data_IF_581183242413
#
_entry.id   IF_581183242413
#
_cell.length_a   1.000
_cell.length_b   1.000
_cell.length_c   1.000
_cell.angle_alpha   90.00
_cell.angle_beta   90.00
_cell.angle_gamma   90.00
#
_symmetry.space_group_name_H-M   'P 1'
#
loop_
_entity.id
_entity.type
_entity.pdbx_description
1 polymer ?
#
# COMPACT_ATOMS: atom_id res chain seq x y z
N UNK A 1 -7.61 17.93 -0.10
CA UNK A 1 -7.51 16.50 -0.68
C UNK A 1 -7.42 15.31 -0.46
N UNK A 2 -5.37 14.90 0.07
CA UNK A 2 -5.32 13.72 0.75
C UNK A 2 -6.04 13.14 1.86
N UNK A 3 -5.97 14.22 2.74
CA UNK A 3 -6.80 13.39 3.63
C UNK A 3 -8.05 13.31 4.01
N UNK A 4 -8.28 13.90 2.71
CA UNK A 4 -10.36 13.69 2.25
C UNK A 4 -10.24 12.50 1.58
N UNK A 5 -9.31 11.75 0.72
CA UNK A 5 -9.40 10.60 0.41
C UNK A 5 -9.26 9.80 1.01
N UNK A 6 -8.01 10.03 2.17
CA UNK A 6 -7.78 8.88 3.42
C UNK A 6 -8.68 8.74 4.38
N UNK A 7 -9.77 9.75 4.97
CA UNK A 7 -10.01 9.63 6.21
C UNK A 7 -11.68 10.40 5.71
N UNK A 8 -12.15 10.83 4.51
CA UNK A 8 -13.01 11.07 4.40
C UNK A 8 -13.37 12.46 5.03
N UNK A 9 -12.13 13.36 5.92
CA UNK A 9 -12.44 14.64 6.79
C UNK A 9 -11.20 14.60 6.66
N UNK A 10 -10.82 16.35 6.38
CA UNK A 10 -9.15 17.29 6.73
C UNK A 10 -8.71 16.87 8.58
N UNK A 11 -9.68 16.46 9.60
CA UNK A 11 -9.11 16.54 11.09
C UNK A 11 -8.80 15.59 11.35
N UNK A 12 -8.83 14.51 10.96
CA UNK A 12 -8.31 13.27 11.52
C UNK A 12 -7.05 13.30 10.92
N UNK A 13 -5.95 12.25 11.68
CA UNK A 13 -4.06 12.04 11.87
C UNK A 13 -4.38 10.59 11.95
N UNK A 14 -3.09 10.16 11.83
CA UNK A 14 -2.66 8.52 11.64
C UNK A 14 -2.80 8.32 13.20
N UNK A 15 -3.44 6.95 13.53
CA UNK A 15 -3.00 6.14 14.76
C UNK A 15 -1.59 6.03 15.09
N UNK A 16 -1.04 5.76 16.36
CA UNK A 16 0.29 5.02 16.71
C UNK A 16 0.81 4.30 15.81
N UNK A 17 0.03 3.07 15.71
CA UNK A 17 -0.05 1.88 14.83
C UNK A 17 0.39 2.20 13.64
N UNK A 18 0.01 3.36 12.70
CA UNK A 18 0.57 4.15 11.47
C UNK A 18 1.66 4.63 11.21
N UNK A 19 1.80 5.19 12.29
CA UNK A 19 3.27 6.45 12.65
C UNK A 19 4.07 5.11 12.71
N UNK A 20 4.33 4.01 13.41
CA UNK A 20 5.08 3.41 13.87
C UNK A 20 5.55 2.49 12.48
N UNK A 21 4.57 2.29 11.56
CA UNK A 21 4.69 1.56 10.50
C UNK A 21 6.22 1.83 9.19
N UNK A 22 6.47 1.11 9.31
CA UNK A 22 7.70 0.86 8.06
C UNK A 22 7.93 -0.65 7.57
N UNK A 23 8.50 -0.61 6.54
CA UNK A 23 9.19 -1.76 5.79
C UNK A 23 10.44 -2.38 6.18
N UNK A 24 10.28 -3.36 7.55
CA UNK A 24 11.32 -3.84 8.08
C UNK A 24 11.44 -5.23 7.69
N UNK A 25 12.61 -5.95 6.93
CA UNK A 25 12.84 -7.58 7.17
C UNK A 25 13.27 -7.81 8.48
N UNK A 26 13.05 -8.84 8.50
CA UNK A 26 13.81 -9.78 9.25
C UNK A 26 15.21 -10.14 9.32
N UNK A 27 16.06 -10.49 9.88
CA UNK A 27 17.24 -10.40 10.23
C UNK A 27 17.96 -11.32 8.35
N UNK A 28 18.77 -10.58 8.13
CA UNK A 28 19.29 -11.27 7.13
C UNK A 28 19.80 -12.48 7.58
N UNK A 29 20.12 -13.39 6.70
CA UNK A 29 20.39 -15.01 6.55
C UNK A 29 19.39 -15.89 7.43
N UNK A 30 18.46 -15.20 7.92
CA UNK A 30 17.00 -16.44 8.93
C UNK A 30 16.53 -16.65 7.74
N UNK A 31 15.60 -17.68 8.47
CA UNK A 31 14.82 -18.77 7.81
C UNK A 31 13.19 -17.52 7.77
N UNK A 32 13.25 -16.54 7.96
CA UNK A 32 12.42 -15.44 7.48
C UNK A 32 13.37 -14.11 6.92
N UNK A 33 14.15 -14.13 6.74
CA UNK A 33 15.19 -13.41 5.94
C UNK A 33 14.24 -12.85 4.75
N UNK A 34 13.20 -13.28 4.08
CA UNK A 34 12.81 -12.40 2.89
C UNK A 34 11.21 -11.83 2.89
N UNK A 35 11.07 -12.10 4.75
CA UNK A 35 9.93 -11.66 5.18
C UNK A 35 10.04 -10.40 6.08
N UNK A 36 8.95 -9.83 5.57
CA UNK A 36 8.59 -8.14 6.18
C UNK A 36 8.39 -8.55 7.89
N UNK A 37 8.52 -8.03 9.06
CA UNK A 37 8.19 -8.17 10.36
C UNK A 37 7.10 -7.04 10.17
N UNK A 38 6.10 -7.46 10.61
CA UNK A 38 4.58 -6.71 10.76
C UNK A 38 4.57 -6.94 12.21
N UNK A 39 3.95 -5.64 12.80
CA UNK A 39 2.90 -5.74 14.33
C UNK A 39 1.78 -5.16 14.16
N UNK A 40 1.00 -4.97 14.96
CA UNK A 40 -0.30 -5.26 14.92
C UNK A 40 -0.82 -3.84 14.14
N UNK A 41 -2.39 -3.65 13.99
CA UNK A 41 -2.75 -2.43 13.26
C UNK A 41 -2.92 -2.75 11.44
N UNK A 42 -3.85 -1.61 11.42
CA UNK A 42 -4.05 -1.55 10.05
C UNK A 42 -3.38 -1.59 8.93
N UNK A 43 -2.31 -1.09 9.57
CA UNK A 43 -0.79 -0.43 8.43
C UNK A 43 -0.44 -2.11 7.91
N UNK A 44 -0.57 -3.41 8.43
CA UNK A 44 -0.02 -4.06 8.11
C UNK A 44 -0.74 -4.88 6.58
N UNK A 45 -1.83 -4.32 6.60
CA UNK A 45 -2.20 -4.44 5.59
C UNK A 45 -1.45 -4.43 4.14
N UNK A 46 -1.08 -3.23 4.32
CA UNK A 46 -0.53 -2.31 3.20
C UNK A 46 1.05 -3.34 3.11
N UNK A 47 1.79 -3.68 4.12
CA UNK A 47 2.92 -4.81 4.69
C UNK A 47 2.48 -6.18 3.90
N UNK A 48 1.70 -6.60 4.11
CA UNK A 48 1.00 -7.45 3.18
C UNK A 48 0.93 -7.78 2.04
N UNK A 49 0.53 -6.61 1.42
CA UNK A 49 0.16 -6.31 0.13
C UNK A 49 1.61 -6.30 -0.38
N UNK A 50 2.91 -5.47 0.17
CA UNK A 50 4.15 -5.45 -0.37
C UNK A 50 5.14 -6.63 -0.71
N UNK A 51 4.30 -7.39 0.61
CA UNK A 51 5.11 -9.23 0.56
C UNK A 51 5.11 -9.43 -0.12
N UNK A 52 3.86 -9.81 -0.95
CA UNK A 52 4.02 -10.68 -2.14
C UNK A 52 5.15 -10.44 -3.49
N UNK A 53 4.91 -9.10 -3.87
CA UNK A 53 5.84 -8.21 -4.75
C UNK A 53 7.06 -8.57 -4.84
N UNK A 54 7.80 -8.36 -3.32
CA UNK A 54 9.16 -9.14 -2.81
C UNK A 54 9.27 -10.62 -3.27
N UNK A 55 8.65 -11.35 -2.43
CA UNK A 55 8.52 -12.74 -2.68
C UNK A 55 9.14 -13.23 -4.34
N UNK A 56 8.10 -12.54 -5.37
CA UNK A 56 8.01 -12.61 -6.45
C UNK A 56 9.27 -12.40 -7.19
N UNK A 57 9.72 -11.10 -6.48
CA UNK A 57 11.14 -10.72 -7.25
C UNK A 57 12.45 -11.49 -6.82
N UNK A 58 12.75 -12.21 -5.90
CA UNK A 58 13.43 -13.18 -5.21
C UNK A 58 13.58 -14.63 -5.79
N UNK A 59 12.07 -14.71 -6.25
CA UNK A 59 11.91 -16.15 -6.72
C UNK A 59 12.13 -16.33 -8.30
N UNK A 60 11.55 -14.82 -8.81
CA UNK A 60 10.84 -15.06 -10.37
C UNK A 60 11.86 -13.93 -11.04
N UNK A 61 12.06 -13.18 -10.69
CA UNK A 61 12.93 -11.83 -11.46
C UNK A 61 13.98 -11.15 -11.45
N UNK A 62 14.50 -11.66 -9.87
CA UNK A 62 16.29 -11.57 -9.89
C UNK A 62 16.74 -12.30 -11.11
N UNK A 63 17.87 -11.69 -11.72
CA UNK A 63 18.69 -11.88 -12.87
C UNK A 63 19.84 -13.18 -11.87
N UNK A 64 20.62 -14.22 -12.33
CA UNK A 64 21.64 -14.74 -12.26
C UNK A 64 22.15 -14.81 -11.04
N UNK A 65 20.74 -15.55 -10.50
CA UNK A 65 20.77 -16.66 -9.25
C UNK A 65 20.06 -17.55 -9.59
N UNK A 66 20.28 -19.13 -8.52
CA UNK A 66 19.25 -20.16 -8.26
C UNK A 66 18.13 -19.17 -7.22
N UNK A 67 17.07 -19.31 -8.10
CA UNK A 67 16.11 -18.99 -7.37
C UNK A 67 15.16 -19.69 -6.93
N UNK A 68 15.22 -21.14 -6.29
CA UNK A 68 14.54 -21.54 -4.98
C UNK A 68 14.00 -21.46 -4.01
N UNK A 69 13.28 -22.32 -2.89
CA UNK A 69 12.71 -21.62 -1.63
C UNK A 69 13.44 -21.35 -0.66
N UNK A 70 14.77 -22.45 -0.72
CA UNK A 70 15.97 -22.78 0.39
C UNK A 70 16.80 -21.25 -0.33
N UNK A 71 16.95 -20.60 -1.23
CA UNK A 71 17.31 -19.26 -1.45
C UNK A 71 16.94 -18.39 -1.01
N UNK A 72 15.38 -18.28 -0.22
CA UNK A 72 14.70 -17.62 0.27
C UNK A 72 15.58 -17.24 1.98
N UNK A 73 15.69 -18.17 2.64
CA UNK A 73 16.24 -18.13 3.74
C UNK A 73 17.86 -17.61 3.89
N UNK A 74 18.41 -17.41 2.73
CA UNK A 74 19.64 -17.07 2.71
C UNK A 74 19.98 -15.52 2.03
N UNK A 75 18.60 -14.65 2.35
CA UNK A 75 18.59 -13.80 1.51
C UNK A 75 19.32 -12.68 2.41
N UNK A 76 20.77 -12.02 1.76
CA UNK A 76 21.10 -11.09 2.29
C UNK A 76 20.66 -9.90 2.09
N UNK A 77 20.96 -9.15 3.16
CA UNK A 77 20.40 -7.24 3.61
C UNK A 77 20.36 -6.44 1.90
N UNK A 78 21.64 -7.12 1.09
CA UNK A 78 21.58 -6.35 0.32
C UNK A 78 20.23 -6.76 -1.05
N UNK A 79 20.14 -8.09 -1.02
CA UNK A 79 18.97 -8.58 -1.70
C UNK A 79 17.64 -8.06 -0.72
N UNK A 80 17.52 -7.98 0.19
CA UNK A 80 16.25 -7.34 0.89
C UNK A 80 16.23 -6.19 0.66
N UNK A 81 16.93 -5.41 0.39
CA UNK A 81 16.76 -4.00 -0.15
C UNK A 81 16.29 -3.74 -1.49
N UNK A 82 17.42 -4.43 -2.53
CA UNK A 82 16.53 -4.10 -3.78
C UNK A 82 15.25 -5.24 -4.16
N UNK A 83 14.56 -6.03 -3.67
CA UNK A 83 13.62 -6.60 -3.49
C UNK A 83 12.48 -5.56 -2.89
N UNK A 84 12.54 -4.95 -1.60
CA UNK A 84 12.16 -4.07 -1.24
C UNK A 84 11.95 -2.78 -2.44
N UNK A 85 12.74 -2.25 -3.03
CA UNK A 85 12.93 -0.83 -4.19
C UNK A 85 11.96 -1.34 -5.23
N UNK A 86 12.20 -2.68 -5.68
CA UNK A 86 11.90 -3.40 -7.07
C UNK A 86 9.88 -3.53 -6.68
N UNK A 87 10.03 -4.22 -5.68
CA UNK A 87 8.19 -4.19 -5.05
C UNK A 87 7.94 -2.51 -5.04
N UNK A 88 8.33 -1.94 -4.45
CA UNK A 88 7.59 -0.45 -3.80
C UNK A 88 7.66 0.13 -5.80
N UNK A 89 8.54 0.29 -6.14
CA UNK A 89 8.46 1.36 -7.48
C UNK A 89 7.55 0.25 -8.52
N UNK A 90 7.62 -0.63 -8.72
CA UNK A 90 6.90 -1.83 -9.44
C UNK A 90 4.74 -1.53 -8.79
N UNK A 91 4.69 -1.18 -7.54
CA UNK A 91 3.50 -0.83 -7.07
C UNK A 91 3.49 0.58 -7.74
N UNK A 92 4.09 1.45 -7.38
CA UNK A 92 3.97 3.05 -7.89
C UNK A 92 4.09 3.21 -9.02
N UNK A 93 4.44 2.53 -10.11
CA UNK A 93 4.51 2.43 -11.36
C UNK A 93 3.09 1.86 -11.76
N UNK A 94 2.68 0.84 -11.13
CA UNK A 94 1.59 0.06 -11.54
C UNK A 94 0.45 1.39 -11.67
N UNK A 95 0.50 2.08 -10.35
CA UNK A 95 -0.81 3.23 -9.86
C UNK A 95 -0.89 4.16 -10.96
N UNK A 96 0.78 4.34 -11.30
CA UNK A 96 0.92 5.46 -12.60
C UNK A 96 0.76 4.90 -14.17
N UNK A 97 -0.39 3.94 -13.78
CA UNK A 97 -0.55 2.96 -14.98
C UNK A 97 0.45 3.02 -16.53
N UNK A 98 1.88 2.64 -15.80
CA UNK A 98 2.96 2.24 -16.30
C UNK A 98 3.70 3.84 -17.33
N UNK A 99 3.31 5.09 -16.71
CA UNK A 99 3.97 6.04 -17.50
C UNK A 99 4.44 7.08 -16.87
N UNK A 100 4.35 6.98 -15.40
CA UNK A 100 4.96 7.79 -14.39
C UNK A 100 4.75 6.97 -12.77
N UNK A 101 5.79 7.61 -11.90
CA UNK A 101 5.42 7.39 -10.35
C UNK A 101 5.62 9.11 -10.11
N UNK A 102 4.62 9.20 -8.72
CA UNK A 102 5.21 10.15 -7.74
C UNK A 102 5.36 9.47 -6.52
N UNK A 103 6.64 10.06 -6.08
CA UNK A 103 7.16 9.47 -4.73
C UNK A 103 7.12 10.56 -3.72
N UNK A 104 6.58 10.39 -2.31
CA UNK A 104 6.59 11.22 -1.36
C UNK A 104 7.84 11.26 -0.18
N UNK A 105 8.56 12.01 0.12
CA UNK A 105 9.46 12.02 1.52
C UNK A 105 8.93 13.51 2.27
N UNK A 106 9.54 12.84 3.64
CA UNK A 106 9.40 13.89 4.42
C UNK A 106 10.87 14.96 4.44
N UNK A 107 10.37 16.23 4.35
CA UNK A 107 11.64 17.49 4.57
C UNK A 107 11.33 18.10 6.05
N UNK A 108 12.78 18.68 6.24
CA UNK A 108 12.40 19.38 7.22
C UNK A 108 11.40 20.98 7.47
N UNK A 109 11.30 21.05 6.23
CA UNK A 109 10.47 22.72 6.12
C UNK A 109 8.98 22.17 6.03
N UNK A 110 8.31 22.86 7.16
CA UNK A 110 6.98 22.57 6.76
C UNK A 110 5.88 23.57 5.61
N UNK A 111 5.59 23.15 5.03
CA UNK A 111 4.75 24.05 3.35
C UNK A 111 3.54 24.15 3.50
N UNK A 112 2.77 23.54 4.75
CA UNK A 112 0.96 23.64 5.17
C UNK A 112 1.24 24.22 6.49
N UNK A 113 0.78 25.36 6.88
CA UNK A 113 0.58 26.08 7.82
C UNK A 113 -0.80 25.41 8.64
N UNK A 114 -0.80 25.06 10.34
CA UNK A 114 -1.94 24.68 10.84
C UNK A 114 -2.95 26.01 10.74
N UNK A 115 -4.29 25.10 10.40
CA UNK A 115 -5.11 26.21 10.72
C UNK A 115 -6.49 25.42 11.32
N UNK A 116 -7.39 25.56 12.36
CA UNK A 116 -8.62 25.61 13.02
C UNK A 116 -9.04 24.19 12.37
N UNK A 117 -9.61 24.27 10.95
CA UNK A 117 -9.87 22.62 10.34
C UNK A 117 -8.85 22.10 9.91
N UNK A 118 -7.15 22.28 10.48
CA UNK A 118 -6.33 21.16 10.09
C UNK A 118 -5.22 21.17 10.96
N UNK A 119 -5.41 20.17 11.74
CA UNK A 119 -4.44 19.48 12.88
C UNK A 119 -2.87 19.02 12.23
N UNK A 120 -1.75 19.35 12.33
CA UNK A 120 -0.61 19.11 11.69
C UNK A 120 -0.49 17.52 11.96
N UNK A 121 0.20 16.38 11.56
CA UNK A 121 0.63 15.35 11.80
C UNK A 121 1.88 14.98 11.57
N UNK A 122 2.63 15.93 11.24
CA UNK A 122 4.01 15.91 11.47
C UNK A 122 4.72 15.37 9.91
N UNK A 123 4.15 15.07 9.30
CA UNK A 123 4.21 14.27 7.77
C UNK A 123 3.74 15.16 6.65
N UNK A 124 2.20 15.11 6.77
CA UNK A 124 1.43 15.46 5.73
C UNK A 124 1.97 16.86 5.17
N UNK A 125 2.66 18.21 6.00
CA UNK A 125 2.79 19.37 6.10
C UNK A 125 4.41 19.89 5.38
N UNK A 126 4.98 17.99 5.50
CA UNK A 126 6.40 18.74 5.09
C UNK A 126 6.49 17.47 4.10
N UNK A 127 5.47 17.08 3.46
CA UNK A 127 5.53 16.38 2.01
C UNK A 127 6.14 17.21 0.77
N UNK A 128 7.09 16.86 0.13
CA UNK A 128 7.80 16.82 -0.62
C UNK A 128 7.79 15.74 -2.10
N UNK A 129 6.82 16.27 -3.07
CA UNK A 129 7.09 15.05 -3.97
C UNK A 129 7.64 15.30 -5.30
N UNK A 130 8.11 14.13 -5.44
CA UNK A 130 9.45 13.60 -6.54
C UNK A 130 8.48 12.99 -7.80
N UNK A 131 8.16 13.20 -8.80
CA UNK A 131 7.95 12.67 -10.34
C UNK A 131 8.88 11.78 -10.73
N UNK A 132 8.88 10.93 -11.52
CA UNK A 132 9.60 9.80 -12.33
C UNK A 132 8.98 9.32 -13.74
N UNK A 133 9.53 9.79 -14.68
CA UNK A 133 9.00 9.30 -16.38
C UNK A 133 9.49 8.01 -16.51
N UNK A 134 10.46 7.51 -15.92
CA UNK A 134 11.50 5.94 -16.33
C UNK A 134 10.89 5.23 -15.16
N UNK A 135 10.42 3.28 -15.44
CA UNK A 135 10.37 2.52 -14.31
C UNK A 135 11.91 2.16 -13.56
N UNK A 136 12.69 2.44 -14.32
CA UNK A 136 14.68 1.78 -14.02
C UNK A 136 14.60 3.48 -13.10
N UNK A 137 14.56 4.54 -13.12
CA UNK A 137 14.68 5.62 -12.75
C UNK A 137 14.08 5.67 -11.00
N UNK A 138 12.78 5.06 -11.15
CA UNK A 138 11.84 5.03 -10.37
C UNK A 138 12.84 3.92 -9.30
N UNK A 139 12.89 2.91 -9.45
CA UNK A 139 13.51 1.96 -8.77
C UNK A 139 15.02 2.20 -8.13
N UNK A 140 15.40 2.95 -9.15
CA UNK A 140 17.01 3.51 -8.34
C UNK A 140 16.49 4.83 -7.26
N UNK A 141 15.30 5.92 -7.59
CA UNK A 141 15.26 6.68 -6.79
C UNK A 141 15.06 6.08 -5.11
N UNK A 142 13.99 4.89 -5.07
CA UNK A 142 13.70 4.65 -3.89
C UNK A 142 14.67 3.70 -3.77
N UNK A 143 15.02 3.24 -4.29
CA UNK A 143 16.57 2.33 -3.59
C UNK A 143 17.94 3.67 -2.41
N UNK A 144 17.71 4.54 -3.76
CA UNK A 144 18.87 5.11 -2.84
C UNK A 144 17.95 6.21 -1.52
N UNK A 145 17.00 6.32 -1.82
CA UNK A 145 16.16 6.83 -0.45
C UNK A 145 15.66 5.94 0.42
N UNK A 146 15.50 4.51 0.56
CA UNK A 146 15.19 3.34 1.23
C UNK A 146 14.89 3.53 2.53
N UNK A 147 15.63 4.48 3.22
CA UNK A 147 15.92 4.50 4.40
C UNK A 147 14.42 5.27 5.04
N UNK A 148 13.94 6.05 4.01
CA UNK A 148 12.46 6.59 4.60
C UNK A 148 11.63 5.31 4.52
N UNK A 149 11.86 4.28 3.79
CA UNK A 149 10.81 3.59 3.99
C UNK A 149 11.11 2.43 4.99
N UNK A 150 12.20 1.95 4.88
CA UNK A 150 12.69 0.73 6.54
C UNK A 150 12.90 1.18 7.69
N UNK A 151 12.96 2.69 7.41
CA UNK A 151 14.10 2.88 8.93
C UNK A 151 12.86 3.12 9.91
N UNK A 152 13.31 3.22 11.04
CA UNK A 152 12.49 3.49 12.71
C UNK A 152 12.23 5.10 12.46
N UNK A 153 10.75 5.29 12.77
CA UNK A 153 10.52 6.35 12.47
C UNK A 153 10.49 7.70 11.20
N UNK A 154 10.41 6.81 10.74
CA UNK A 154 10.39 7.41 8.63
C UNK A 154 8.92 7.36 8.35
N UNK A 155 8.07 6.45 9.29
CA UNK A 155 6.51 6.25 8.59
C UNK A 155 6.45 5.77 7.11
N UNK A 156 7.24 4.85 6.81
CA UNK A 156 7.37 4.20 5.38
C UNK A 156 5.67 3.77 4.90
N UNK A 157 4.74 3.36 5.37
CA UNK A 157 3.63 2.64 5.39
C UNK A 157 3.06 4.02 5.03
N UNK A 158 3.22 5.07 5.58
CA UNK A 158 2.45 6.36 5.53
C UNK A 158 2.70 7.10 3.72
N UNK A 159 4.14 7.30 3.92
CA UNK A 159 5.08 7.77 2.78
C UNK A 159 4.60 6.63 1.45
N UNK A 160 4.60 5.43 1.29
CA UNK A 160 4.15 4.70 0.40
C UNK A 160 2.87 4.82 0.16
N UNK A 161 1.61 4.75 0.50
CA UNK A 161 0.49 5.22 0.68
C UNK A 161 0.43 6.64 0.20
N UNK A 162 0.85 7.65 0.24
CA UNK A 162 0.64 8.90 0.04
C UNK A 162 1.39 8.84 -1.32
N UNK A 163 2.40 7.66 -1.40
CA UNK A 163 3.29 7.90 -3.10
C UNK A 163 2.13 7.09 -4.10
N UNK A 164 1.30 6.19 -3.16
CA UNK A 164 0.31 5.93 -4.41
C UNK A 164 -0.93 6.43 -4.95
N UNK A 165 -1.15 7.19 -3.94
CA UNK A 165 -2.66 7.97 -4.17
C UNK A 165 -2.05 9.39 -4.85
N UNK A 166 -0.63 9.90 -5.21
CA UNK A 166 -0.08 10.85 -6.04
C UNK A 166 0.12 9.66 -7.42
N UNK A 167 0.90 9.02 -7.47
CA UNK A 167 1.33 8.24 -8.37
C UNK A 167 -0.11 8.03 -9.36
N UNK A 168 -0.94 7.30 -8.41
CA UNK A 168 -3.04 7.29 -9.07
C UNK A 168 -2.87 8.91 -9.49
N UNK A 169 -3.25 9.91 -9.41
CA UNK A 169 -3.97 11.25 -9.14
C UNK A 169 -5.43 10.82 -8.33
N UNK A 170 -6.35 12.19 -7.88
CA UNK A 170 -6.79 12.31 -7.34
C UNK A 170 -8.02 11.65 -8.18
N UNK A 171 -7.95 12.40 -9.74
CA UNK A 171 -9.06 11.75 -10.62
C UNK A 171 -8.84 10.97 -11.36
N UNK A 172 -7.83 9.87 -11.33
CA UNK A 172 -8.12 8.38 -11.87
C UNK A 172 -8.30 7.75 -10.62
N UNK A 173 -8.19 8.00 -9.33
CA UNK A 173 -8.50 7.79 -7.88
C UNK A 173 -9.87 7.34 -8.33
N UNK A 174 -10.41 8.61 -8.30
CA UNK A 174 -11.90 8.59 -8.09
C UNK A 174 -13.02 7.87 -9.21
N UNK A 175 -12.29 7.64 -10.25
CA UNK A 175 -12.71 7.04 -11.57
C UNK A 175 -12.83 5.66 -10.96
N UNK A 176 -11.91 5.22 -10.32
CA UNK A 176 -11.58 3.34 -9.98
C UNK A 176 -12.71 3.15 -8.80
N UNK A 177 -12.42 4.49 -8.15
CA UNK A 177 -13.85 4.03 -6.57
C UNK A 177 -15.71 4.07 -7.43
N UNK A 178 -16.39 3.62 -6.84
CA UNK A 178 -17.63 3.44 -6.93
C UNK A 178 -18.34 4.53 -5.48
N UNK A 179 -19.52 4.74 -5.99
CA UNK A 179 -20.55 4.92 -5.35
C UNK A 179 -20.48 4.97 -3.49
N UNK A 180 -20.31 3.87 -3.54
CA UNK A 180 -20.40 2.70 -2.32
C UNK A 180 -19.04 3.44 -1.50
N UNK A 181 -17.91 3.39 -2.24
CA UNK A 181 -16.60 3.78 -1.54
C UNK A 181 -16.50 5.16 -0.87
N UNK A 182 -16.61 4.50 0.69
CA UNK A 182 -16.09 5.41 1.62
C UNK A 182 -15.03 5.04 2.01
N UNK A 183 -14.29 6.12 2.95
CA UNK A 183 -13.03 6.37 2.56
C UNK A 183 -11.51 5.54 2.61
N UNK A 184 -10.39 6.05 2.06
CA UNK A 184 -9.43 4.82 1.63
C UNK A 184 -9.20 4.18 3.34
N UNK A 185 -9.38 4.66 4.32
CA UNK A 185 -8.95 4.55 5.35
C UNK A 185 -10.34 4.03 6.66
N UNK A 186 -10.79 3.10 6.72
CA UNK A 186 -11.84 3.10 7.39
C UNK A 186 -11.62 2.92 8.87
N UNK A 187 -12.17 3.87 9.69
CA UNK A 187 -12.07 3.67 11.59
C UNK A 187 -11.70 2.38 11.70
N UNK A 188 -11.51 2.15 12.55
CA UNK A 188 -11.75 1.02 13.98
C UNK A 188 -11.24 0.97 14.99
N UNK A 189 -11.72 0.28 16.04
CA UNK A 189 -11.10 -0.06 17.56
C UNK A 189 -9.95 0.63 17.65
N UNK A 190 -9.60 1.97 18.07
CA UNK A 190 -7.79 2.13 18.32
C UNK A 190 -6.97 2.33 17.17
N UNK A 191 -7.58 2.58 15.47
CA UNK A 191 -6.97 3.20 14.76
C UNK A 191 -8.00 2.93 13.34
N UNK A 192 -6.83 2.79 11.99
CA UNK A 192 -7.60 2.61 10.45
C UNK A 192 -7.36 1.36 10.34
N UNK A 193 -8.43 0.71 9.49
CA UNK A 193 -8.17 -0.25 8.06
C UNK A 193 -7.98 0.15 7.09
N UNK A 194 -7.08 -0.63 6.36
CA UNK A 194 -7.01 -0.21 5.20
C UNK A 194 -8.04 -0.60 4.05
N UNK A 195 -8.50 -0.22 3.61
CA UNK A 195 -9.48 -0.36 2.42
C UNK A 195 -9.46 -1.76 1.59
N UNK A 196 -10.25 -2.00 1.01
CA UNK A 196 -9.83 -2.72 -0.14
C UNK A 196 -9.01 -2.70 -1.34
N UNK A 197 -9.56 -0.96 -1.88
CA UNK A 197 -9.31 -0.56 -3.09
C UNK A 197 -7.89 -0.24 -2.90
N UNK A 198 -7.15 -0.27 -1.58
CA UNK A 198 -5.77 -0.10 -1.69
C UNK A 198 -4.96 -0.93 -1.88
N UNK A 199 -5.45 -2.11 -1.40
CA UNK A 199 -4.96 -3.23 -1.91
C UNK A 199 -4.92 -3.55 -2.82
N UNK A 200 -5.94 -3.86 -3.33
CA UNK A 200 -5.99 -3.44 -5.23
C UNK A 200 -5.26 -2.56 -5.99
N UNK A 201 -4.99 -1.35 -5.47
CA UNK A 201 -3.95 -0.45 -5.91
C UNK A 201 -2.79 -0.79 -6.02
N UNK A 202 -2.18 -1.39 -4.81
CA UNK A 202 -0.35 -2.35 -4.59
C UNK A 202 -0.70 -3.19 -5.59
N UNK A 203 -1.38 -4.20 -5.54
CA UNK A 203 -1.11 -5.31 -6.44
C UNK A 203 -1.61 -5.21 -8.09
N UNK A 204 -2.66 -4.17 -8.61
CA UNK A 204 -3.05 -4.16 -9.46
C UNK A 204 -2.61 -2.66 -10.53
N UNK A 205 -2.25 -1.86 -9.75
CA UNK A 205 -2.65 -0.28 -10.22
C UNK A 205 -4.24 0.24 -9.46
N UNK A 206 -5.04 -0.33 -9.52
CA UNK A 206 -6.43 -0.31 -10.41
C UNK A 206 -7.06 -0.03 -8.35
N UNK A 207 -7.60 1.05 -8.14
CA UNK A 207 -7.93 1.27 -6.66
C UNK A 207 -9.18 0.55 -6.89
N UNK A 208 -9.86 -0.39 -7.23
CA UNK A 208 -11.30 -1.17 -7.70
C UNK A 208 -11.44 -1.50 -6.31
N UNK A 209 -12.60 -1.33 -5.68
CA UNK A 209 -13.15 -1.36 -4.17
C UNK A 209 -13.70 -3.07 -3.88
N UNK A 210 -13.83 -3.71 -5.04
CA UNK A 210 -14.22 -4.95 -5.19
C UNK A 210 -13.16 -6.02 -5.36
N UNK A 211 -13.67 -7.20 -5.34
CA UNK A 211 -12.63 -8.54 -5.60
C UNK A 211 -13.52 -9.50 -6.92
N UNK A 212 -14.65 -8.66 -7.14
CA UNK A 212 -15.44 -9.27 -8.26
C UNK A 212 -14.24 -9.70 -9.43
N UNK A 213 -14.74 -10.32 -10.37
CA UNK A 213 -14.40 -10.14 -11.90
C UNK A 213 -14.83 -8.62 -12.76
N UNK A 214 -14.67 -7.66 -13.24
CA UNK A 214 -15.28 -6.65 -13.99
C UNK A 214 -16.52 -5.80 -13.43
N UNK A 215 -17.13 -5.65 -13.72
CA UNK A 215 -18.52 -4.72 -13.24
C UNK A 215 -19.59 -5.82 -12.73
N UNK A 216 -20.22 -5.25 -11.58
CA UNK A 216 -21.88 -5.80 -11.65
C UNK A 216 -22.56 -5.21 -10.66
N UNK A 217 -23.79 -5.58 -10.96
CA UNK A 217 -24.59 -4.66 -10.43
C UNK A 217 -25.09 -4.88 -8.43
N UNK A 218 -25.24 -3.52 -7.94
CA UNK A 218 -25.57 -3.55 -6.61
C UNK A 218 -26.55 -3.52 -6.28
N UNK A 219 -27.04 -3.81 -5.06
CA UNK A 219 -28.25 -4.35 -4.36
C UNK A 219 -29.30 -2.94 -4.84
N UNK A 220 -28.57 -2.01 -4.81
CA UNK A 220 -29.43 -0.72 -5.10
C UNK A 220 -29.62 -0.29 -6.64
N UNK A 221 -29.22 -1.02 -7.63
CA UNK A 221 -29.24 -0.74 -8.85
C UNK A 221 -27.53 0.37 -9.27
N UNK A 222 -26.60 0.51 -8.12
CA UNK A 222 -25.70 1.12 -8.79
C UNK A 222 -24.83 0.02 -9.59
N UNK A 223 -23.32 0.37 -10.02
CA UNK A 223 -23.07 -0.34 -11.14
C UNK A 223 -21.37 -0.32 -9.82
N UNK A 224 -20.79 -1.33 -9.44
CA UNK A 224 -20.05 -1.93 -8.80
C UNK A 224 -18.57 -2.03 -9.11
N UNK A 225 -17.71 -1.64 -8.95
CA UNK A 225 -16.16 -1.77 -9.89
C UNK A 225 -15.53 -2.76 -9.18
N UNK A 226 -15.14 -3.63 -10.08
CA UNK A 226 -14.30 -5.07 -9.39
C UNK A 226 -12.86 -4.89 -10.27
N UNK A 227 -12.04 -6.33 -9.68
CA UNK A 227 -10.87 -6.47 -10.81
C UNK A 227 -11.29 -6.19 -12.06
N UNK A 228 -10.44 -5.20 -12.69
CA UNK A 228 -10.57 -4.99 -14.13
C UNK A 228 -8.83 -5.86 -15.14
N UNK A 229 -7.89 -6.10 -13.98
CA UNK A 229 -6.98 -6.98 -14.35
C UNK A 229 -6.44 -7.49 -13.38
N UNK A 230 -6.34 -8.86 -14.18
CA UNK A 230 -4.96 -9.54 -13.47
C UNK A 230 -3.94 -9.35 -12.91
N UNK A 231 -3.73 -9.74 -11.27
CA UNK A 231 -2.04 -9.79 -11.07
C UNK A 231 -1.70 -10.73 -10.90
N UNK A 232 -0.16 -10.63 -11.19
CA UNK A 232 0.48 -12.43 -10.85
C UNK A 232 0.25 -12.44 -9.51
N UNK A 233 -0.31 -11.46 -8.49
CA UNK A 233 -0.19 -11.96 -6.74
C UNK A 233 -1.67 -12.03 -6.82
N UNK A 234 -2.06 -12.68 -5.67
CA UNK A 234 -3.58 -11.94 -5.18
C UNK A 234 -3.67 -12.39 -3.62
N UNK A 235 -4.72 -12.23 -3.00
CA UNK A 235 -4.95 -12.75 -1.36
C UNK A 235 -5.97 -13.55 -1.13
N UNK A 236 -5.77 -14.37 -0.40
CA UNK A 236 -6.64 -15.49 -0.21
C UNK A 236 -7.68 -14.58 0.69
N UNK A 237 -8.70 -14.88 0.76
CA UNK A 237 -9.91 -14.40 2.10
C UNK A 237 -10.67 -15.00 2.80
N UNK A 238 -10.45 -15.99 3.79
CA UNK A 238 -11.08 -16.81 4.21
C UNK A 238 -12.28 -16.16 5.04
N UNK A 239 -13.38 -16.34 4.77
CA UNK A 239 -14.88 -16.10 5.53
C UNK A 239 -15.39 -17.35 6.26
N UNK A 240 -15.89 -17.61 7.67
CA UNK A 240 -16.43 -18.18 8.46
C UNK A 240 -17.74 -18.14 8.07
N UNK A 241 -18.60 -19.41 7.14
CA UNK A 241 -19.83 -18.70 6.83
C UNK A 241 -20.54 -18.73 7.75
N UNK A 242 -21.18 -17.67 8.44
CA UNK A 242 -21.83 -17.85 10.12
C UNK A 242 -23.62 -18.09 9.73
N UNK A 243 -23.68 -18.96 8.75
CA UNK A 243 -25.14 -18.99 7.98
C UNK A 243 -25.42 -20.66 8.36
N UNK A 244 -26.11 -20.78 9.64
CA UNK A 244 -26.56 -22.14 9.88
C UNK A 244 -27.17 -21.88 11.57
N UNK A 245 -27.55 -20.57 12.16
CA UNK A 245 -27.90 -20.40 13.55
C UNK A 245 -29.01 -19.52 13.81
N UNK A 246 -29.21 -18.65 12.88
CA UNK A 246 -30.24 -18.09 12.53
C UNK A 246 -31.52 -18.29 11.85
N UNK A 247 -31.88 -19.51 11.73
CA UNK A 247 -33.07 -20.56 11.16
C UNK A 247 -33.70 -21.47 12.42
N UNK A 248 -33.77 -21.26 13.84
CA UNK A 248 -35.01 -21.75 14.71
C UNK A 248 -35.73 -20.43 14.57
N UNK A 249 -36.65 -20.15 13.85
CA UNK A 249 -37.95 -19.36 14.22
C UNK A 249 -38.21 -20.11 15.56
N UNK A 250 -39.10 -18.65 16.02
CA UNK A 250 -39.90 -18.84 16.99
C UNK A 250 -40.26 -18.92 18.38
#
# INVERSE_FOLDING_TARGET
KLRQSLFGNTDQVFSSDWTEAYFRFHDPFSDLAFALEMGKGGARSIQMAVQGPIIKYLLFTRKGKDCNFLSLRATSKREQDHALAAALAGALWAAGAARKATICLVTEDAYVAPTPDYSGDGVTERLQLFELLEKEATEKFIYDHLQCFKGEGGHGVILFLYSLIFSKTFERLQKDLDVSTTPLLRPNAGGFLCSQAVLNMILTGRASPHVFNGYQEGKSQEMLSGVLTRSDIGYLQWRKDTSEDDRLSQ
#
